data_IF_565331391632
#
_entry.id   IF_565331391632
#
_cell.length_a   1.000
_cell.length_b   1.000
_cell.length_c   1.000
_cell.angle_alpha   90.00
_cell.angle_beta   90.00
_cell.angle_gamma   90.00
#
_symmetry.space_group_name_H-M   'P 1'
#
loop_
_entity.id
_entity.type
_entity.pdbx_description
1 polymer ?
#
# COMPACT_ATOMS: atom_id res chain seq x y z
N UNK A 1 -40.74 12.31 16.20
CA UNK A 1 -40.44 10.91 16.11
C UNK A 1 -39.09 10.77 15.40
N UNK A 2 -38.03 11.34 16.31
CA UNK A 2 -36.70 11.60 15.01
C UNK A 2 -35.46 11.94 16.22
N UNK A 3 -35.27 10.55 17.11
CA UNK A 3 -33.84 10.17 18.01
C UNK A 3 -33.83 8.65 17.24
N UNK A 4 -33.49 8.41 16.18
CA UNK A 4 -32.76 6.78 15.90
C UNK A 4 -31.03 6.44 15.42
N UNK A 5 -30.69 7.65 15.42
CA UNK A 5 -29.18 7.37 14.91
C UNK A 5 -28.21 8.33 16.35
N UNK A 6 -27.54 7.43 17.31
CA UNK A 6 -26.81 7.78 18.04
C UNK A 6 -25.65 8.18 17.55
N UNK A 7 -25.20 8.87 17.03
CA UNK A 7 -24.06 9.55 16.09
C UNK A 7 -22.37 9.75 17.56
N UNK A 8 -23.11 9.15 18.53
CA UNK A 8 -21.77 9.00 19.45
C UNK A 8 -21.31 7.61 19.17
N UNK A 9 -21.63 6.55 18.68
CA UNK A 9 -21.46 5.44 18.35
C UNK A 9 -20.45 5.52 16.99
N UNK A 10 -20.80 6.07 16.04
CA UNK A 10 -19.59 6.53 15.04
C UNK A 10 -18.27 7.23 15.26
N UNK A 11 -19.04 8.32 16.34
CA UNK A 11 -17.91 8.94 16.78
C UNK A 11 -16.86 8.09 17.44
N UNK A 12 -17.37 7.49 18.07
CA UNK A 12 -16.51 6.51 19.11
C UNK A 12 -15.71 5.16 18.07
N UNK A 13 -16.06 5.23 17.35
CA UNK A 13 -16.17 4.30 16.38
C UNK A 13 -14.84 4.50 15.38
N UNK A 14 -15.44 5.94 14.94
CA UNK A 14 -13.75 6.42 14.32
C UNK A 14 -12.66 6.63 15.10
N UNK A 15 -13.21 7.23 16.72
CA UNK A 15 -11.72 7.61 17.45
C UNK A 15 -10.86 6.09 17.60
N UNK A 16 -11.52 4.54 17.08
CA UNK A 16 -10.94 3.73 17.37
C UNK A 16 -10.05 3.13 16.93
N UNK A 17 -8.87 2.73 17.03
CA UNK A 17 -7.86 2.07 15.93
C UNK A 17 -7.79 0.93 15.26
N UNK A 18 -9.13 -0.26 15.56
CA UNK A 18 -9.77 -1.08 15.14
C UNK A 18 -10.98 -0.47 14.28
N UNK A 19 -11.12 0.46 14.20
CA UNK A 19 -12.24 0.91 13.00
C UNK A 19 -12.08 0.16 11.58
N UNK A 20 -10.92 0.89 11.18
CA UNK A 20 -10.23 1.17 9.70
C UNK A 20 -10.54 -0.04 9.59
N UNK A 21 -9.32 -0.99 10.70
CA UNK A 21 -9.41 -2.58 10.35
C UNK A 21 -10.50 -2.97 9.58
N UNK A 22 -11.78 -2.68 10.63
CA UNK A 22 -13.36 -3.45 10.43
C UNK A 22 -13.87 -3.03 9.36
N UNK A 23 -13.57 -1.53 9.22
CA UNK A 23 -14.03 -1.21 7.27
C UNK A 23 -13.22 -1.61 6.18
N UNK A 24 -12.11 -1.39 6.30
CA UNK A 24 -11.43 -2.58 5.17
C UNK A 24 -12.01 -4.06 5.25
N UNK A 25 -12.19 -4.67 5.96
CA UNK A 25 -12.66 -6.03 5.78
C UNK A 25 -13.84 -6.05 5.52
N UNK A 26 -14.95 -5.03 5.63
CA UNK A 26 -16.42 -5.03 5.24
C UNK A 26 -15.63 -4.58 3.40
N UNK A 27 -15.61 -3.60 3.28
CA UNK A 27 -15.09 -3.64 1.76
C UNK A 27 -14.39 -4.39 1.14
N UNK A 28 -13.60 -5.59 1.79
CA UNK A 28 -13.09 -6.46 0.72
C UNK A 28 -14.50 -7.79 0.68
N UNK A 29 -15.10 -8.01 1.64
CA UNK A 29 -16.17 -8.76 1.31
C UNK A 29 -17.51 -8.10 0.07
N UNK A 30 -17.52 -6.92 0.53
CA UNK A 30 -18.30 -6.48 -0.23
C UNK A 30 -17.86 -6.55 -2.05
N UNK A 31 -16.50 -6.27 -2.01
CA UNK A 31 -16.18 -6.50 -3.22
C UNK A 31 -15.97 -7.69 -3.81
N UNK A 32 -15.83 -8.81 -3.22
CA UNK A 32 -15.79 -10.16 -3.17
C UNK A 32 -17.26 -10.58 -4.12
N UNK A 33 -18.39 -10.47 -3.10
CA UNK A 33 -19.89 -10.15 -3.57
C UNK A 33 -20.35 -10.03 -4.78
N UNK A 34 -19.55 -8.52 -4.63
CA UNK A 34 -20.14 -7.79 -6.12
C UNK A 34 -19.22 -8.51 -7.70
N UNK A 35 -18.26 -9.21 -7.10
CA UNK A 35 -17.01 -9.76 -8.57
C UNK A 35 -17.74 -11.15 -8.59
N UNK A 36 -18.53 -11.26 -7.30
CA UNK A 36 -19.10 -12.94 -8.10
C UNK A 36 -20.86 -12.85 -8.26
N UNK A 37 -21.10 -11.32 -8.68
CA UNK A 37 -22.70 -11.51 -9.15
C UNK A 37 -22.79 -10.67 -10.21
N UNK A 38 -23.73 -10.91 -10.84
CA UNK A 38 -23.92 -10.35 -12.22
C UNK A 38 -23.76 -8.95 -12.36
N UNK A 39 -23.40 -8.22 -11.50
CA UNK A 39 -23.04 -6.50 -11.53
C UNK A 39 -21.19 -6.98 -11.37
N UNK A 40 -20.61 -7.57 -11.15
CA UNK A 40 -19.35 -7.79 -11.44
C UNK A 40 -18.66 -7.39 -12.66
N UNK A 41 -19.62 -7.69 -13.93
CA UNK A 41 -18.90 -7.08 -14.93
C UNK A 41 -19.25 -5.79 -15.41
N UNK A 42 -20.07 -5.22 -15.00
CA UNK A 42 -20.78 -3.98 -15.10
C UNK A 42 -19.86 -2.88 -14.35
N UNK A 43 -18.94 -3.08 -13.38
CA UNK A 43 -18.37 -2.46 -12.55
C UNK A 43 -17.36 -2.58 -13.38
N UNK A 44 -16.74 -3.75 -13.80
CA UNK A 44 -15.04 -4.24 -14.19
C UNK A 44 -15.29 -3.24 -16.03
N UNK A 45 -16.17 -3.14 -16.25
CA UNK A 45 -16.30 -2.28 -17.78
C UNK A 45 -16.30 -0.82 -17.19
N UNK A 46 -17.01 -0.46 -16.25
CA UNK A 46 -16.76 0.79 -16.36
C UNK A 46 -15.41 1.30 -15.11
N UNK A 47 -14.59 0.26 -14.64
CA UNK A 47 -13.28 0.54 -14.07
C UNK A 47 -12.10 0.71 -15.09
N UNK A 48 -12.51 0.11 -16.31
CA UNK A 48 -11.64 -0.23 -17.32
C UNK A 48 -12.14 0.89 -18.50
N UNK A 49 -12.97 1.86 -17.94
CA UNK A 49 -13.08 3.10 -19.07
C UNK A 49 -12.11 3.57 -19.40
N UNK A 50 -11.62 3.99 -20.15
CA UNK A 50 -10.08 4.81 -20.14
C UNK A 50 -10.51 6.57 -20.20
N UNK A 51 -10.00 7.08 -19.00
CA UNK A 51 -10.30 9.00 -18.85
C UNK A 51 -8.64 8.97 -19.00
N UNK A 52 -8.61 10.30 -19.58
CA UNK A 52 -7.49 11.22 -19.58
C UNK A 52 -7.33 12.07 -20.65
N UNK A 53 -6.01 12.22 -21.03
CA UNK A 53 -5.47 13.28 -22.37
C UNK A 53 -4.10 12.27 -22.92
N UNK A 54 -4.63 12.46 -24.27
CA UNK A 54 -3.34 11.82 -24.95
C UNK A 54 -3.01 13.19 -25.96
N UNK A 55 -1.66 13.46 -25.78
CA UNK A 55 -1.34 14.58 -26.56
C UNK A 55 0.11 14.09 -27.48
N UNK A 56 0.58 14.85 -28.31
CA UNK A 56 2.35 14.40 -28.72
C UNK A 56 3.01 14.55 -27.41
N UNK A 57 3.21 15.31 -26.80
CA UNK A 57 4.21 15.49 -25.41
C UNK A 57 3.29 15.10 -24.60
N UNK A 58 2.43 14.34 -23.89
CA UNK A 58 1.64 13.84 -22.47
C UNK A 58 0.84 13.12 -22.84
N UNK A 59 1.19 11.38 -22.97
CA UNK A 59 0.35 10.23 -22.74
C UNK A 59 -0.21 10.36 -21.58
N UNK A 60 -1.28 10.42 -21.04
CA UNK A 60 -2.15 10.47 -19.58
C UNK A 60 -3.18 10.05 -19.73
N UNK A 61 -2.96 8.42 -20.43
CA UNK A 61 -4.64 7.69 -20.99
C UNK A 61 -4.61 6.53 -20.52
N UNK A 62 -5.45 6.89 -19.81
CA UNK A 62 -5.32 5.14 -18.45
C UNK A 62 -6.81 4.88 -17.76
N UNK A 63 -6.96 3.80 -17.34
CA UNK A 63 -8.32 3.38 -16.95
C UNK A 63 -8.63 3.96 -15.13
N UNK A 64 -9.64 4.25 -15.40
CA UNK A 64 -10.65 4.78 -14.14
C UNK A 64 -10.07 3.81 -13.32
N UNK A 65 -9.39 2.86 -12.86
CA UNK A 65 -8.38 1.55 -12.34
C UNK A 65 -7.61 2.47 -11.88
N UNK A 66 -6.22 2.59 -12.67
CA UNK A 66 -5.42 2.82 -12.77
C UNK A 66 -5.44 4.35 -12.13
N UNK A 67 -6.13 5.34 -11.87
CA UNK A 67 -6.19 6.34 -12.01
C UNK A 67 -5.81 6.40 -10.19
N UNK A 68 -7.68 5.58 -9.93
CA UNK A 68 -7.39 4.92 -8.51
C UNK A 68 -6.56 4.56 -7.77
N UNK A 69 -5.55 3.51 -8.49
CA UNK A 69 -4.94 2.68 -8.23
C UNK A 69 -3.49 3.70 -7.55
N UNK A 70 -3.01 4.61 -8.47
CA UNK A 70 -2.17 5.67 -8.95
C UNK A 70 -2.31 6.69 -7.40
N UNK A 71 -3.67 7.07 -7.86
CA UNK A 71 -3.81 7.96 -6.66
C UNK A 71 -4.02 7.75 -4.91
N UNK A 72 -4.55 6.58 -4.56
CA UNK A 72 -4.96 6.54 -3.50
C UNK A 72 -3.74 5.56 -3.14
N UNK A 73 -2.38 4.60 -4.46
CA UNK A 73 -1.37 4.43 -3.17
C UNK A 73 -0.39 5.25 -3.46
N UNK A 74 -0.38 6.87 -3.72
CA UNK A 74 0.11 7.68 -3.99
C UNK A 74 0.04 8.64 -2.50
N UNK A 75 -1.18 8.65 -1.95
CA UNK A 75 -1.36 9.22 -0.57
C UNK A 75 -0.80 8.15 0.21
N UNK A 76 -1.57 6.86 0.34
CA UNK A 76 -0.95 5.94 1.03
C UNK A 76 0.50 5.61 1.00
N UNK A 77 1.33 5.79 0.39
CA UNK A 77 3.00 5.93 0.40
C UNK A 77 3.50 7.04 0.76
N UNK A 78 2.99 8.49 0.81
CA UNK A 78 3.15 9.39 1.19
C UNK A 78 2.99 8.90 2.65
N UNK A 79 2.15 8.69 3.03
CA UNK A 79 2.07 8.53 4.51
C UNK A 79 3.11 7.27 5.47
N UNK A 80 3.39 6.10 4.44
CA UNK A 80 4.11 5.74 5.33
C UNK A 80 5.90 5.97 4.84
N UNK A 81 5.81 6.71 4.00
CA UNK A 81 7.53 7.59 3.68
C UNK A 81 7.28 8.59 5.21
N UNK A 82 6.12 8.98 5.65
CA UNK A 82 6.54 9.57 6.83
C UNK A 82 6.57 9.38 7.69
N UNK A 83 5.99 7.92 8.32
CA UNK A 83 5.98 6.97 8.86
C UNK A 83 7.79 6.29 9.61
N UNK A 84 7.98 6.25 8.13
CA UNK A 84 9.34 5.88 7.95
C UNK A 84 10.21 6.77 8.47
N UNK A 85 9.94 7.97 8.07
CA UNK A 85 11.17 9.07 8.93
C UNK A 85 10.66 9.40 10.22
N UNK A 86 9.68 9.25 10.75
CA UNK A 86 9.63 9.31 12.08
C UNK A 86 9.95 7.89 13.11
N UNK A 87 9.92 6.65 11.88
CA UNK A 87 10.57 5.36 12.73
C UNK A 87 12.06 5.57 12.60
N UNK A 88 13.09 6.05 11.70
CA UNK A 88 13.86 6.35 11.24
C UNK A 88 14.93 7.65 12.74
N UNK A 89 13.87 8.95 13.16
CA UNK A 89 14.46 9.49 13.90
C UNK A 89 13.82 9.26 15.42
N UNK A 90 12.96 8.67 15.93
CA UNK A 90 12.57 8.38 17.28
C UNK A 90 12.31 7.04 17.47
N UNK A 91 11.93 5.99 16.34
CA UNK A 91 11.13 4.65 16.63
C UNK A 91 12.48 3.90 16.21
N UNK A 92 11.96 2.86 16.27
CA UNK A 92 12.79 1.14 16.21
C UNK A 92 13.56 1.19 14.81
N UNK A 93 13.34 1.97 14.31
CA UNK A 93 14.54 2.05 13.24
C UNK A 93 15.41 2.90 13.45
N UNK A 94 15.89 4.17 14.85
CA UNK A 94 16.21 4.89 15.18
C UNK A 94 17.76 4.41 15.12
N UNK A 95 17.95 3.15 15.74
CA UNK A 95 19.32 2.52 16.19
C UNK A 95 19.76 1.38 15.16
N UNK A 96 21.39 1.22 14.51
CA UNK A 96 21.41 0.29 13.61
C UNK A 96 21.05 -1.36 14.49
N UNK A 97 21.04 -0.94 15.70
CA UNK A 97 21.09 -2.57 16.48
C UNK A 97 19.53 -2.92 16.61
N UNK A 98 18.63 -2.06 16.78
CA UNK A 98 17.56 -2.09 16.70
C UNK A 98 16.53 -2.07 15.47
N UNK A 99 17.55 -1.54 14.21
CA UNK A 99 16.60 -1.63 13.33
C UNK A 99 17.05 -2.93 12.46
N UNK A 100 18.27 -4.08 12.62
CA UNK A 100 18.52 -5.00 12.59
C UNK A 100 18.07 -6.29 12.36
N UNK A 101 16.82 -5.93 13.38
CA UNK A 101 15.73 -7.43 13.65
C UNK A 101 14.90 -7.03 12.76
N UNK A 102 14.12 -6.25 12.54
CA UNK A 102 13.06 -6.06 11.54
C UNK A 102 13.83 -6.00 10.01
N UNK A 103 14.42 -5.05 9.85
CA UNK A 103 15.23 -5.32 8.37
C UNK A 103 15.39 -6.62 8.34
N UNK A 104 16.30 -7.65 8.50
CA UNK A 104 16.33 -9.16 8.55
C UNK A 104 15.03 -9.63 8.20
N UNK A 105 13.88 -9.72 8.86
CA UNK A 105 12.86 -10.55 9.08
C UNK A 105 11.88 -9.78 7.87
N UNK A 106 12.24 -8.58 7.24
CA UNK A 106 11.89 -8.06 6.37
C UNK A 106 12.15 -9.06 5.19
N UNK A 107 13.72 -8.70 4.83
CA UNK A 107 14.20 -9.50 4.15
C UNK A 107 14.01 -10.73 3.75
N UNK A 108 14.12 -11.69 5.19
CA UNK A 108 13.92 -13.11 4.61
C UNK A 108 12.32 -13.20 4.18
N UNK A 109 11.67 -12.34 4.72
CA UNK A 109 9.77 -12.29 4.74
C UNK A 109 9.77 -12.24 3.01
N UNK A 110 9.99 -11.76 2.53
CA UNK A 110 10.09 -10.75 1.40
C UNK A 110 11.02 -12.27 0.44
N UNK A 111 12.20 -12.18 0.29
CA UNK A 111 12.96 -13.18 -0.36
C UNK A 111 12.17 -15.14 -0.47
N UNK A 112 11.98 -15.27 1.17
CA UNK A 112 11.57 -16.75 0.60
C UNK A 112 10.23 -16.84 -0.06
N UNK A 113 8.90 -16.74 0.06
CA UNK A 113 7.99 -16.27 -0.40
C UNK A 113 8.42 -16.33 -2.14
N UNK A 114 9.39 -15.32 -2.65
CA UNK A 114 9.59 -14.60 -3.78
C UNK A 114 10.45 -16.01 -4.56
N UNK A 115 11.07 -16.74 -3.62
CA UNK A 115 12.15 -17.75 -4.07
C UNK A 115 10.69 -19.44 -4.37
N UNK A 116 10.18 -19.48 -3.22
CA UNK A 116 8.80 -20.70 -3.58
C UNK A 116 7.98 -20.41 -4.73
N UNK A 117 7.63 -19.25 -4.95
CA UNK A 117 7.33 -18.42 -6.31
C UNK A 117 8.11 -18.90 -7.55
N UNK A 118 8.74 -18.49 -7.58
CA UNK A 118 10.27 -18.77 -8.29
C UNK A 118 10.32 -20.19 -9.04
N UNK A 119 10.58 -21.25 -7.99
CA UNK A 119 10.39 -22.39 -7.98
C UNK A 119 9.43 -23.59 -8.67
N UNK A 120 8.00 -22.83 -8.30
CA UNK A 120 6.82 -23.46 -8.48
C UNK A 120 6.41 -23.20 -9.72
N UNK A 121 6.81 -21.87 -9.98
CA UNK A 121 6.54 -21.77 -11.49
C UNK A 121 7.44 -21.31 -12.52
N UNK A 122 8.36 -22.27 -12.63
CA UNK A 122 9.76 -21.64 -13.57
C UNK A 122 9.04 -22.38 -14.71
N UNK A 123 9.56 -21.74 -15.84
CA UNK A 123 9.11 -22.15 -17.19
C UNK A 123 7.54 -21.63 -17.69
N UNK A 124 6.83 -20.96 -16.35
CA UNK A 124 5.25 -20.09 -16.85
C UNK A 124 5.50 -18.84 -17.43
N UNK A 125 4.76 -18.77 -17.87
CA UNK A 125 4.26 -17.17 -18.64
C UNK A 125 4.43 -16.18 -17.53
N UNK A 126 3.75 -16.51 -16.22
CA UNK A 126 3.54 -16.13 -15.07
C UNK A 126 4.45 -15.98 -13.65
N UNK A 127 5.42 -16.40 -14.74
CA UNK A 127 6.83 -16.31 -13.80
C UNK A 127 7.92 -15.08 -13.78
N UNK A 128 7.16 -13.93 -14.16
CA UNK A 128 7.19 -12.57 -14.14
C UNK A 128 7.03 -11.85 -12.59
N UNK A 129 5.73 -12.93 -12.43
CA UNK A 129 4.88 -12.35 -11.15
C UNK A 129 5.52 -12.90 -9.64
N UNK A 130 6.58 -12.83 -9.48
CA UNK A 130 7.83 -13.59 -8.64
C UNK A 130 7.62 -12.25 -6.91
N UNK A 131 7.54 -10.93 -7.65
CA UNK A 131 7.34 -9.99 -6.49
C UNK A 131 6.15 -9.64 -5.93
N UNK A 132 5.13 -10.44 -6.34
CA UNK A 132 3.52 -10.33 -5.73
C UNK A 132 3.48 -11.13 -4.57
N UNK A 133 4.09 -12.39 -3.80
CA UNK A 133 3.69 -12.75 -2.58
C UNK A 133 4.90 -11.90 -1.87
N UNK A 134 5.68 -11.12 -2.45
CA UNK A 134 6.86 -10.08 -1.70
C UNK A 134 5.61 -9.34 -0.41
N UNK A 135 4.71 -8.63 -0.95
CA UNK A 135 3.88 -7.76 -0.19
C UNK A 135 2.82 -7.94 0.61
N UNK A 136 3.22 -7.13 1.93
CA UNK A 136 2.36 -7.88 3.43
C UNK A 136 1.32 -6.46 3.57
N UNK A 137 0.29 -6.20 3.77
CA UNK A 137 -0.72 -5.24 3.60
C UNK A 137 -0.30 -5.12 5.47
N UNK A 138 -0.24 -3.92 5.70
CA UNK A 138 0.22 -3.42 7.17
C UNK A 138 -1.14 -3.30 7.93
N UNK A 139 -2.20 -2.65 7.13
CA UNK A 139 -3.41 -2.29 7.25
C UNK A 139 -4.13 -3.57 8.43
N UNK A 140 -4.19 -4.52 7.25
CA UNK A 140 -5.07 -5.50 7.35
C UNK A 140 -3.94 -6.47 8.59
N UNK A 141 -2.98 -6.72 8.80
CA UNK A 141 -1.80 -7.02 9.74
C UNK A 141 -2.39 -6.72 11.22
N UNK A 142 -1.98 -5.15 11.07
CA UNK A 142 -2.35 -4.14 12.36
C UNK A 142 -3.82 -4.38 12.79
N UNK A 143 -4.89 -4.99 11.98
CA UNK A 143 -6.24 -4.74 12.22
C UNK A 143 -6.09 -6.18 12.89
N UNK A 144 -5.87 -7.34 12.28
CA UNK A 144 -6.20 -8.49 12.84
C UNK A 144 -5.50 -8.45 14.41
N UNK A 145 -4.26 -7.88 14.45
CA UNK A 145 -3.68 -8.11 16.09
C UNK A 145 -4.26 -7.43 17.02
N UNK A 146 -5.04 -5.85 16.54
CA UNK A 146 -6.01 -4.76 17.07
C UNK A 146 -6.98 -6.13 17.73
N UNK A 147 -8.04 -6.83 16.82
CA UNK A 147 -9.11 -7.47 17.29
C UNK A 147 -8.64 -8.75 18.24
N UNK A 148 -7.07 -9.18 18.43
CA UNK A 148 -7.04 -10.01 19.64
C UNK A 148 -6.83 -8.97 21.04
N UNK A 149 -6.67 -7.90 20.78
CA UNK A 149 -7.13 -7.02 22.04
C UNK A 149 -6.00 -7.19 22.97
N UNK A 150 -6.14 -7.27 24.16
CA UNK A 150 -5.08 -6.46 25.27
C UNK A 150 -3.62 -7.59 25.35
N UNK A 151 -4.05 -9.04 24.20
CA UNK A 151 -3.23 -10.51 24.28
C UNK A 151 -2.07 -9.90 24.26
N UNK A 152 -1.81 -8.98 23.27
CA UNK A 152 -0.82 -8.50 22.15
C UNK A 152 0.00 -7.98 23.30
N UNK A 153 0.94 -7.32 23.08
CA UNK A 153 1.56 -6.44 23.84
C UNK A 153 2.20 -5.63 22.78
N UNK A 154 2.11 -4.12 23.31
CA UNK A 154 2.42 -2.65 22.61
C UNK A 154 3.75 -2.73 21.64
N UNK A 155 4.65 -3.40 22.05
CA UNK A 155 5.98 -3.52 21.61
C UNK A 155 5.99 -4.74 20.55
N UNK A 156 5.09 -5.70 20.06
CA UNK A 156 4.89 -6.42 18.90
C UNK A 156 4.19 -5.26 17.88
N UNK A 157 3.06 -4.53 18.27
CA UNK A 157 2.64 -3.77 16.93
C UNK A 157 3.39 -3.07 16.51
N UNK A 158 4.40 -2.64 17.22
CA UNK A 158 5.43 -1.02 16.95
C UNK A 158 6.14 -2.00 16.05
N UNK A 159 6.97 -3.56 16.37
CA UNK A 159 7.32 -4.55 15.41
C UNK A 159 7.25 -4.90 14.36
N UNK A 160 5.84 -4.99 14.23
CA UNK A 160 4.98 -5.35 13.56
C UNK A 160 4.91 -4.23 12.22
N UNK A 161 4.73 -3.44 12.83
CA UNK A 161 4.63 -1.78 11.98
C UNK A 161 5.93 -1.66 11.88
N UNK A 162 6.93 -1.82 11.84
CA UNK A 162 8.10 -1.66 11.44
C UNK A 162 8.56 -2.30 10.40
N UNK A 163 8.22 -3.55 10.77
CA UNK A 163 8.81 -4.76 9.81
C UNK A 163 7.70 -4.48 8.46
N UNK A 164 6.56 -4.58 8.66
CA UNK A 164 5.97 -4.43 7.47
C UNK A 164 6.50 -2.85 6.34
N UNK A 165 6.65 -1.88 6.79
CA UNK A 165 6.84 -0.87 6.51
C UNK A 165 8.49 -0.75 5.70
N UNK A 166 9.21 -1.69 6.14
CA UNK A 166 10.33 -2.25 5.29
C UNK A 166 10.57 -3.23 4.09
N UNK A 167 9.12 -4.34 4.27
CA UNK A 167 8.52 -4.79 3.38
C UNK A 167 7.64 -3.87 2.24
N UNK A 168 7.30 -3.32 2.72
CA UNK A 168 6.30 -2.16 1.47
C UNK A 168 7.26 -1.48 0.79
N UNK A 169 8.63 -1.32 1.66
CA UNK A 169 9.73 -0.69 1.10
C UNK A 169 10.63 -1.24 -0.02
N UNK A 170 10.76 -2.71 0.67
CA UNK A 170 11.44 -3.47 -0.33
C UNK A 170 10.50 -3.99 -1.51
N UNK A 171 9.41 -3.77 -1.63
CA UNK A 171 8.17 -4.18 -2.56
C UNK A 171 8.43 -2.78 -4.00
N UNK A 172 8.45 -1.61 -3.15
CA UNK A 172 8.83 -0.26 -4.00
C UNK A 172 9.75 -1.15 -4.89
N UNK A 173 10.84 -1.09 -4.26
CA UNK A 173 11.94 -1.39 -4.90
C UNK A 173 12.02 -2.38 -5.88
N UNK A 174 11.51 -3.15 -5.58
CA UNK A 174 11.44 -4.52 -6.97
C UNK A 174 10.59 -3.75 -7.85
N UNK A 175 9.34 -3.15 -8.00
CA UNK A 175 8.19 -2.78 -8.58
C UNK A 175 9.40 -1.94 -9.66
N UNK A 176 9.81 -0.62 -8.82
CA UNK A 176 10.71 0.13 -9.43
C UNK A 176 11.95 -0.26 -10.24
N UNK A 177 12.43 -1.08 -10.59
CA UNK A 177 13.97 -1.84 -10.74
C UNK A 177 13.33 -3.19 -11.61
N UNK A 178 12.46 -3.88 -11.17
CA UNK A 178 12.18 -4.88 -11.80
C UNK A 178 11.00 -4.68 -13.14
N UNK A 179 10.03 -4.14 -12.46
CA UNK A 179 8.62 -4.12 -13.28
C UNK A 179 8.59 -2.88 -14.13
N UNK A 180 9.50 -2.10 -14.09
CA UNK A 180 9.37 -0.39 -15.12
C UNK A 180 10.04 -0.80 -16.34
N UNK A 181 9.01 -0.27 -17.25
CA UNK A 181 9.89 -0.11 -18.87
C UNK A 181 10.81 0.59 -18.96
N UNK A 182 11.54 1.35 -18.36
CA UNK A 182 12.26 2.62 -17.77
C UNK A 182 12.14 4.04 -17.73
N UNK A 183 12.50 4.81 -18.05
CA UNK A 183 13.20 6.31 -17.59
C UNK A 183 12.68 7.03 -18.49
N UNK A 184 11.30 7.35 -18.44
CA UNK A 184 10.85 8.63 -19.50
C UNK A 184 11.45 9.79 -19.01
N UNK A 185 12.49 9.96 -19.41
CA UNK A 185 13.49 11.74 -19.01
C UNK A 185 12.39 12.88 -19.85
N UNK A 186 11.36 12.73 -20.33
CA UNK A 186 10.79 14.36 -19.86
C UNK A 186 9.49 14.67 -18.84
N UNK A 187 9.32 12.89 -18.42
CA UNK A 187 8.67 13.15 -17.12
C UNK A 187 9.20 13.32 -16.03
N UNK A 188 10.33 13.14 -16.03
CA UNK A 188 11.42 13.04 -15.05
C UNK A 188 11.79 14.64 -15.06
N UNK A 189 11.85 15.05 -16.06
CA UNK A 189 11.82 16.68 -16.14
C UNK A 189 11.21 17.63 -15.28
N UNK A 190 9.67 16.99 -15.80
CA UNK A 190 8.53 17.75 -14.64
C UNK A 190 8.64 17.07 -14.00
N UNK A 191 8.84 16.28 -13.22
CA UNK A 191 8.91 15.65 -11.72
C UNK A 191 10.01 16.43 -10.93
N UNK A 192 11.40 16.73 -11.62
CA UNK A 192 12.39 17.73 -11.37
C UNK A 192 12.08 18.85 -11.16
N UNK A 193 11.17 19.59 -12.07
CA UNK A 193 10.51 20.66 -12.03
C UNK A 193 9.29 21.66 -10.90
N UNK A 194 8.81 20.29 -11.07
CA UNK A 194 7.81 20.20 -9.69
C UNK A 194 8.77 20.31 -7.79
N UNK A 195 9.57 19.07 -8.00
CA UNK A 195 10.10 18.95 -6.62
C UNK A 195 10.88 20.38 -6.25
N UNK A 196 11.52 21.13 -7.25
CA UNK A 196 12.14 22.61 -7.38
C UNK A 196 11.08 23.49 -6.50
N UNK A 197 10.20 23.79 -7.22
CA UNK A 197 9.37 24.59 -7.22
C UNK A 197 8.18 24.31 -5.38
N UNK A 198 8.53 23.08 -5.52
CA UNK A 198 7.85 22.72 -4.10
C UNK A 198 8.92 23.43 -3.21
N UNK A 199 10.36 22.97 -3.46
CA UNK A 199 11.00 23.32 -1.96
C UNK A 199 11.45 25.01 -1.89
N UNK A 200 11.22 25.52 -3.42
CA UNK A 200 11.22 27.12 -3.09
C UNK A 200 10.27 27.75 -1.94
N UNK A 201 8.94 26.56 -2.50
CA UNK A 201 7.63 27.20 -1.89
C UNK A 201 7.52 27.56 -0.56
N UNK A 202 8.87 25.81 0.11
CA UNK A 202 8.81 25.42 1.63
C UNK A 202 10.14 26.53 2.56
N UNK A 203 10.71 27.25 1.56
CA UNK A 203 11.63 28.13 2.54
C UNK A 203 11.10 29.44 2.56
#
# INVERSE_FOLDING_TARGET
MSQLINLTVFKNFFKSSNAGGILLFICVILSLIVANTAAGPGLQSFLDTPIGFDTDTVHLKYSILLWINDGLMTIFFLLVGLEIKREIVEGELSSPKQASLPILCAIGGAIVPALIFLSSNSGQATAGGWGIPMATDIAFALAVIGMLGNRIPASLKVFLAALAIVDDLIAILVIAFFYSSGIETTYLLYAGIGMVILFVELQ
#
